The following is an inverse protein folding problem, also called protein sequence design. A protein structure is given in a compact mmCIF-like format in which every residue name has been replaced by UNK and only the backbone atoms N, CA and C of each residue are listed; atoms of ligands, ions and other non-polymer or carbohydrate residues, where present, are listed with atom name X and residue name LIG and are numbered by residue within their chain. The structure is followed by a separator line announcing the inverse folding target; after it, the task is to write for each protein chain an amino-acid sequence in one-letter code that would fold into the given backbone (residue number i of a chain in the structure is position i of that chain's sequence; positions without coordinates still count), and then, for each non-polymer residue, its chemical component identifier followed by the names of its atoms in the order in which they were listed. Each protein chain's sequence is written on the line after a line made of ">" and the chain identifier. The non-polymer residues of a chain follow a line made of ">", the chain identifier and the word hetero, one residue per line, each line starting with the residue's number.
data_IF_525278486822
#
_entry.id   IF_525278486822
#
_cell.length_a   1.000
_cell.length_b   1.000
_cell.length_c   1.000
_cell.angle_alpha   90.00
_cell.angle_beta   90.00
_cell.angle_gamma   90.00
#
_symmetry.space_group_name_H-M   'P 1'
#
loop_
_entity.id
_entity.type
_entity.pdbx_description
1 polymer ?
#
# COMPACT_ATOMS: atom_id res chain seq x y z
N UNK A 1 0.11 28.72 -87.49
CA UNK A 1 -0.59 28.05 -85.95
C UNK A 1 0.39 27.61 -85.08
N UNK A 2 1.11 27.98 -84.20
CA UNK A 2 2.01 27.67 -83.08
C UNK A 2 1.06 27.32 -82.32
N UNK A 3 1.68 25.63 -81.75
CA UNK A 3 0.63 25.04 -80.87
C UNK A 3 1.82 25.06 -79.75
N UNK A 4 1.17 26.09 -78.63
CA UNK A 4 1.82 25.54 -77.39
C UNK A 4 1.57 24.01 -76.29
N UNK A 5 2.74 23.78 -76.43
CA UNK A 5 2.65 22.77 -75.08
C UNK A 5 2.92 23.43 -73.82
N UNK A 6 1.97 23.44 -73.07
CA UNK A 6 1.90 23.70 -71.36
C UNK A 6 2.38 22.02 -70.96
N UNK A 7 3.88 21.84 -70.55
CA UNK A 7 4.30 21.18 -69.53
C UNK A 7 3.86 21.34 -68.51
N UNK A 8 3.31 20.37 -67.67
CA UNK A 8 2.91 20.67 -66.27
C UNK A 8 3.63 19.85 -65.64
N UNK A 9 4.75 20.61 -64.92
CA UNK A 9 5.95 20.08 -63.83
C UNK A 9 5.01 20.08 -62.85
N UNK A 10 4.69 18.87 -62.18
CA UNK A 10 4.51 18.28 -61.20
C UNK A 10 5.56 17.97 -59.99
N UNK A 11 5.62 19.69 -59.31
CA UNK A 11 7.09 19.37 -58.67
C UNK A 11 6.44 18.04 -57.21
N UNK A 12 6.80 17.19 -57.12
CA UNK A 12 6.47 16.30 -55.28
C UNK A 12 7.18 16.70 -54.83
N UNK A 13 6.80 17.42 -53.50
CA UNK A 13 6.75 17.72 -52.42
C UNK A 13 7.03 16.74 -51.51
N UNK A 14 8.08 15.84 -51.60
CA UNK A 14 8.19 14.83 -50.88
C UNK A 14 7.78 15.49 -49.55
N UNK A 15 7.17 15.12 -48.70
CA UNK A 15 6.93 15.63 -46.99
C UNK A 15 7.47 14.14 -46.61
N UNK A 16 8.66 14.44 -46.45
CA UNK A 16 9.44 13.28 -45.50
C UNK A 16 8.68 13.55 -44.02
N UNK A 17 7.71 12.56 -44.22
CA UNK A 17 6.48 12.10 -42.67
C UNK A 17 8.33 11.63 -41.79
N UNK A 18 9.12 12.56 -41.31
CA UNK A 18 10.09 11.71 -40.17
C UNK A 18 8.85 11.17 -38.94
N UNK A 19 8.94 9.64 -38.53
CA UNK A 19 8.53 9.17 -37.61
C UNK A 19 8.98 9.98 -36.35
N UNK A 20 8.32 10.88 -36.24
CA UNK A 20 9.16 11.70 -34.18
C UNK A 20 8.85 10.12 -33.58
N UNK A 21 9.87 9.37 -33.07
CA UNK A 21 9.72 8.49 -31.94
C UNK A 21 9.27 9.56 -30.57
N UNK A 22 8.92 9.07 -29.23
CA UNK A 22 9.06 10.28 -28.16
C UNK A 22 10.05 10.43 -27.77
N UNK A 23 10.86 11.32 -27.53
CA UNK A 23 12.24 11.62 -26.94
C UNK A 23 11.58 12.23 -25.59
N UNK A 24 11.96 10.85 -24.48
CA UNK A 24 11.55 11.37 -22.79
C UNK A 24 12.25 11.77 -22.25
N UNK A 25 13.71 12.72 -22.57
CA UNK A 25 15.11 13.44 -21.53
C UNK A 25 14.07 14.47 -20.84
N UNK A 26 13.25 15.23 -21.47
CA UNK A 26 12.98 16.64 -21.24
C UNK A 26 12.20 16.43 -19.85
N UNK A 27 11.24 15.27 -20.22
CA UNK A 27 10.03 15.24 -18.89
C UNK A 27 11.25 14.02 -17.87
N UNK A 28 12.17 13.05 -18.40
CA UNK A 28 12.78 12.43 -17.20
C UNK A 28 13.60 13.45 -16.71
N UNK A 29 13.95 14.32 -17.02
CA UNK A 29 15.16 15.51 -16.02
C UNK A 29 14.48 16.91 -15.08
N UNK A 30 13.01 17.17 -15.91
CA UNK A 30 12.05 17.31 -14.93
C UNK A 30 11.45 16.85 -13.88
N UNK A 31 10.79 15.30 -13.84
CA UNK A 31 10.69 14.62 -13.58
C UNK A 31 10.98 13.94 -11.94
N UNK A 32 12.64 13.52 -12.46
CA UNK A 32 13.47 12.62 -11.27
C UNK A 32 13.13 13.25 -10.17
N UNK A 33 14.00 14.58 -9.81
CA UNK A 33 14.22 15.29 -8.71
C UNK A 33 13.07 14.79 -7.49
N UNK A 34 11.66 14.50 -7.93
CA UNK A 34 10.74 14.50 -7.15
C UNK A 34 10.22 13.06 -7.16
N UNK A 35 10.91 11.84 -7.74
CA UNK A 35 11.06 10.62 -7.93
C UNK A 35 12.13 10.36 -6.38
N UNK A 36 11.74 9.65 -5.78
CA UNK A 36 12.64 9.09 -3.99
C UNK A 36 12.51 7.65 -3.90
N UNK A 37 13.72 7.63 -3.53
CA UNK A 37 14.18 6.32 -2.88
C UNK A 37 13.14 6.00 -1.31
N UNK A 38 12.25 4.82 -1.37
CA UNK A 38 11.98 4.91 -0.11
C UNK A 38 12.75 3.44 0.79
N UNK A 39 13.28 3.49 1.60
CA UNK A 39 13.90 2.24 2.37
C UNK A 39 13.12 2.06 3.80
N UNK A 40 13.06 0.89 3.96
CA UNK A 40 12.71 0.81 5.89
C UNK A 40 13.44 -0.16 6.17
N UNK A 41 13.44 -0.56 7.96
CA UNK A 41 14.09 -1.04 8.46
C UNK A 41 13.01 -1.97 8.97
N UNK A 42 13.30 -3.15 8.73
CA UNK A 42 11.75 -4.19 9.58
C UNK A 42 12.56 -5.24 10.43
N UNK A 43 12.08 -5.39 11.56
CA UNK A 43 12.66 -6.52 12.42
C UNK A 43 11.95 -7.68 12.24
N UNK A 44 13.01 -8.63 12.05
CA UNK A 44 12.46 -9.75 12.00
C UNK A 44 12.94 -10.88 12.91
N UNK A 45 12.25 -11.82 13.67
CA UNK A 45 12.20 -12.55 14.91
C UNK A 45 12.11 -13.90 14.01
N UNK A 46 13.22 -14.52 14.48
CA UNK A 46 13.51 -15.50 13.84
C UNK A 46 12.72 -16.72 14.27
N UNK A 47 11.50 -16.89 14.65
CA UNK A 47 11.07 -18.02 15.37
C UNK A 47 10.13 -18.81 14.01
N UNK A 48 10.07 -18.11 13.00
CA UNK A 48 9.03 -18.43 11.97
C UNK A 48 9.59 -19.68 10.97
N UNK A 49 10.90 -19.63 11.35
CA UNK A 49 11.34 -20.55 10.12
C UNK A 49 11.30 -22.12 10.09
N UNK A 50 10.24 -22.92 10.54
CA UNK A 50 9.86 -23.88 11.03
C UNK A 50 8.98 -24.46 10.41
N UNK A 51 8.49 -24.18 9.20
CA UNK A 51 7.77 -25.22 8.19
C UNK A 51 7.95 -25.19 6.81
N UNK A 52 8.95 -26.17 6.21
CA UNK A 52 8.56 -26.40 4.92
C UNK A 52 7.21 -26.62 4.25
N UNK A 53 6.56 -26.28 4.12
CA UNK A 53 5.15 -26.92 4.02
C UNK A 53 4.69 -25.50 3.61
N UNK A 54 4.84 -24.07 4.54
CA UNK A 54 3.92 -22.70 4.14
C UNK A 54 4.40 -21.74 3.49
N UNK A 55 5.34 -22.56 2.06
CA UNK A 55 6.06 -21.54 1.25
C UNK A 55 4.46 -21.59 -0.12
N UNK A 56 3.57 -21.18 0.15
CA UNK A 56 2.52 -21.32 -1.21
C UNK A 56 1.64 -19.65 -0.35
N UNK A 57 2.12 -18.78 -0.01
CA UNK A 57 0.87 -18.15 -0.24
C UNK A 57 0.53 -16.41 -0.83
N UNK A 58 2.03 -16.30 -1.09
CA UNK A 58 2.01 -14.79 -1.92
C UNK A 58 3.44 -14.75 -3.03
N UNK A 59 2.83 -14.79 -4.14
CA UNK A 59 4.04 -14.45 -5.24
C UNK A 59 4.77 -13.03 -5.01
N UNK A 60 3.94 -12.20 -4.44
CA UNK A 60 4.76 -10.84 -3.61
C UNK A 60 5.77 -10.68 -2.81
N UNK A 61 5.74 -11.90 -2.02
CA UNK A 61 7.33 -12.15 -1.30
C UNK A 61 7.98 -12.42 -1.57
N UNK A 62 8.09 -13.37 -2.29
CA UNK A 62 9.08 -13.98 -3.86
C UNK A 62 9.83 -13.07 -4.74
N UNK A 63 8.90 -12.32 -4.65
CA UNK A 63 9.71 -10.62 -5.85
C UNK A 63 10.31 -9.63 -4.84
N UNK A 64 9.68 -9.49 -3.53
CA UNK A 64 10.51 -8.09 -2.88
C UNK A 64 11.86 -9.07 -2.05
N UNK A 65 11.55 -10.18 -1.11
CA UNK A 65 12.32 -10.97 -0.83
C UNK A 65 13.60 -11.25 -1.04
N UNK A 66 14.37 -10.48 -2.39
CA UNK A 66 15.39 -10.86 -2.80
C UNK A 66 16.50 -10.91 -1.81
N UNK A 67 17.61 -11.43 -1.03
CA UNK A 67 18.79 -11.06 -0.34
C UNK A 67 19.62 -10.49 -1.21
N UNK A 68 19.54 -9.09 -0.72
CA UNK A 68 21.13 -7.79 -1.56
C UNK A 68 21.97 -9.05 -1.39
N UNK A 69 22.94 -9.52 -2.21
CA UNK A 69 24.38 -10.11 -1.63
C UNK A 69 25.55 -9.21 -0.97
N UNK A 70 25.28 -8.84 -0.46
CA UNK A 70 26.23 -8.49 0.71
C UNK A 70 25.89 -8.49 2.03
N UNK A 71 27.32 -9.39 2.43
CA UNK A 71 27.68 -10.02 3.91
C UNK A 71 27.50 -11.30 4.30
N UNK A 72 28.30 -12.35 4.03
CA UNK A 72 28.03 -13.78 4.41
C UNK A 72 28.98 -13.28 6.04
N UNK A 73 28.55 -13.45 6.68
CA UNK A 73 28.91 -13.27 8.43
C UNK A 73 28.04 -14.40 8.68
N UNK A 74 29.33 -15.57 9.90
CA UNK A 74 27.99 -16.29 10.42
C UNK A 74 27.26 -16.30 11.40
N UNK A 75 26.37 -17.11 11.22
CA UNK A 75 25.59 -17.26 12.22
C UNK A 75 25.43 -16.94 14.13
N UNK A 76 24.82 -16.40 14.68
CA UNK A 76 24.55 -16.28 15.84
C UNK A 76 22.98 -15.19 15.95
N UNK A 77 21.94 -16.82 16.89
CA UNK A 77 20.94 -16.15 16.61
C UNK A 77 20.81 -14.48 17.57
N UNK A 78 20.34 -13.90 16.47
CA UNK A 78 19.98 -12.54 17.07
C UNK A 78 18.91 -11.92 16.18
N UNK A 79 18.22 -11.39 16.13
CA UNK A 79 17.33 -10.36 15.55
C UNK A 79 17.82 -9.72 15.12
N UNK A 80 17.80 -9.65 13.22
CA UNK A 80 18.18 -9.26 12.57
C UNK A 80 17.29 -8.09 11.51
N UNK A 81 18.31 -6.79 11.46
CA UNK A 81 17.36 -5.94 10.99
C UNK A 81 17.96 -6.15 9.48
N UNK A 82 16.53 -6.19 8.81
CA UNK A 82 16.73 -6.32 7.47
C UNK A 82 15.99 -5.18 6.95
N UNK A 83 17.27 -4.67 5.81
CA UNK A 83 16.76 -3.32 5.03
C UNK A 83 16.04 -4.20 3.80
N UNK A 84 14.73 -3.70 3.47
CA UNK A 84 14.25 -3.52 2.00
C UNK A 84 13.75 -2.14 1.48
N UNK A 85 13.33 -1.99 0.34
CA UNK A 85 12.70 -0.82 -0.26
C UNK A 85 12.55 -1.06 -1.70
N UNK A 86 11.30 0.25 -1.94
CA UNK A 86 11.24 0.92 -3.19
C UNK A 86 11.52 2.09 -3.10
N UNK A 87 10.43 2.26 -4.80
CA UNK A 87 10.18 4.13 -5.07
C UNK A 87 9.17 4.71 -4.13
N UNK A 88 9.15 6.05 -3.96
CA UNK A 88 7.85 6.92 -3.86
C UNK A 88 8.59 8.25 -4.94
N UNK A 89 7.46 8.95 -4.75
CA UNK A 89 7.38 10.77 -5.12
C UNK A 89 6.56 11.29 -4.33
N UNK A 90 7.31 12.69 -4.46
CA UNK A 90 6.58 13.71 -3.96
C UNK A 90 5.69 14.27 -4.43
N UNK A 91 4.34 14.54 -4.10
CA UNK A 91 3.01 14.74 -4.20
C UNK A 91 2.41 16.61 -3.73
N UNK A 92 3.67 17.13 -3.25
CA UNK A 92 3.03 18.45 -2.45
C UNK A 92 4.18 19.20 -1.97
N UNK A 93 4.61 19.99 -1.84
CA UNK A 93 5.95 21.34 -1.41
C UNK A 93 6.47 20.83 -0.13
N UNK A 94 4.85 20.59 0.85
CA UNK A 94 5.52 20.85 2.61
C UNK A 94 5.74 19.13 2.18
N UNK A 95 6.01 18.05 1.30
CA UNK A 95 6.66 16.42 1.40
C UNK A 95 5.84 15.80 1.62
N UNK A 96 4.51 16.03 1.38
CA UNK A 96 3.41 14.49 1.11
C UNK A 96 4.31 13.61 0.18
N UNK A 97 4.38 12.52 0.54
CA UNK A 97 4.81 11.04 -0.52
C UNK A 97 4.09 9.95 -0.91
N UNK A 98 3.58 9.79 -2.32
CA UNK A 98 3.47 7.78 -2.69
C UNK A 98 3.93 7.08 -2.69
N UNK A 99 3.75 5.70 -1.93
CA UNK A 99 4.31 4.94 -2.01
C UNK A 99 3.64 3.94 -2.03
N UNK A 100 4.15 2.04 -2.56
CA UNK A 100 3.13 1.40 -2.34
C UNK A 100 2.86 0.82 -0.81
N UNK A 101 2.10 -0.06 -0.01
CA UNK A 101 1.28 -0.33 1.18
C UNK A 101 3.04 -1.48 1.53
N UNK A 102 3.22 -2.56 0.63
CA UNK A 102 4.03 -3.50 0.54
C UNK A 102 5.78 -3.19 0.71
N UNK A 103 5.85 -1.84 0.31
CA UNK A 103 7.19 -1.16 0.38
C UNK A 103 7.72 -1.09 1.75
N UNK A 104 6.58 -0.47 2.66
CA UNK A 104 6.59 -0.03 3.92
C UNK A 104 5.98 -1.01 5.30
N UNK A 105 5.50 -1.73 5.02
CA UNK A 105 4.87 -2.89 5.83
C UNK A 105 5.33 -3.25 6.63
N UNK A 106 5.31 -3.86 7.96
CA UNK A 106 6.56 -3.75 8.76
C UNK A 106 7.00 -2.94 9.04
N UNK A 107 7.21 -1.95 8.97
CA UNK A 107 8.18 -0.57 8.66
C UNK A 107 8.75 -0.30 10.25
N UNK A 108 9.82 -0.85 11.30
CA UNK A 108 10.03 0.02 12.49
C UNK A 108 11.05 1.26 11.61
N UNK A 109 11.01 2.00 10.84
CA UNK A 109 11.47 3.08 10.67
C UNK A 109 11.92 3.58 8.91
N UNK A 110 11.07 4.31 8.49
CA UNK A 110 11.47 4.30 7.20
C UNK A 110 12.18 5.58 6.87
N UNK A 111 12.77 5.39 5.56
CA UNK A 111 13.73 6.85 5.16
C UNK A 111 13.18 6.83 3.71
N UNK A 112 13.45 8.42 3.64
CA UNK A 112 13.29 8.50 2.51
C UNK A 112 14.73 9.51 1.62
N UNK A 113 15.26 9.01 0.42
CA UNK A 113 15.93 9.33 -0.26
C UNK A 113 15.80 10.28 -1.62
N UNK A 114 16.22 11.58 -1.42
CA UNK A 114 16.14 12.57 -2.73
C UNK A 114 17.40 11.89 -3.78
N UNK A 115 16.68 12.38 -5.00
CA UNK A 115 17.65 12.40 -6.10
C UNK A 115 19.03 13.04 -5.68
N UNK A 116 19.15 14.04 -5.01
CA UNK A 116 20.47 14.88 -4.28
C UNK A 116 21.50 14.38 -3.28
N UNK A 117 20.78 13.41 -2.83
CA UNK A 117 21.45 12.46 -1.85
C UNK A 117 20.68 12.78 -0.42
N UNK A 118 20.08 13.88 -0.32
CA UNK A 118 19.29 14.32 1.21
C UNK A 118 18.62 12.64 1.41
N UNK A 119 18.56 12.83 2.69
CA UNK A 119 17.64 11.61 3.41
C UNK A 119 17.37 11.91 4.30
N UNK A 120 15.68 11.72 4.53
CA UNK A 120 14.83 12.15 5.55
C UNK A 120 14.23 11.42 6.59
N UNK A 121 13.96 11.15 7.65
CA UNK A 121 12.67 10.05 8.08
C UNK A 121 11.85 10.41 7.72
N UNK A 122 11.08 9.62 6.94
CA UNK A 122 9.36 9.79 7.18
C UNK A 122 8.28 9.65 8.25
N UNK A 123 7.50 10.04 8.23
CA UNK A 123 6.62 9.79 9.08
C UNK A 123 5.13 8.43 7.89
N UNK A 124 4.52 7.51 8.58
CA UNK A 124 3.20 6.70 8.11
C UNK A 124 2.00 7.88 8.05
N UNK A 125 1.93 8.39 7.03
CA UNK A 125 0.42 9.25 7.53
C UNK A 125 -0.79 7.99 7.67
N UNK A 126 -0.81 7.12 6.87
CA UNK A 126 -1.40 5.66 6.72
C UNK A 126 -1.03 5.13 5.15
N UNK A 127 -1.55 3.69 5.58
CA UNK A 127 -1.78 3.03 4.58
C UNK A 127 -2.82 1.95 4.56
N UNK A 128 -2.57 1.23 3.17
CA UNK A 128 -3.93 0.69 3.20
C UNK A 128 -3.32 -0.83 1.98
N UNK A 129 -3.82 -2.15 2.82
CA UNK A 129 -3.28 -3.39 2.13
C UNK A 129 -3.87 -3.79 0.99
N UNK A 130 -4.88 -3.51 0.84
CA UNK A 130 -5.64 -3.67 -0.35
C UNK A 130 -5.66 -2.98 -1.66
N UNK A 131 -5.24 -1.85 -1.50
CA UNK A 131 -5.28 -1.06 -2.60
C UNK A 131 -3.46 -0.59 -2.68
N UNK A 132 -2.62 -1.46 -1.90
CA UNK A 132 -1.40 -1.39 -2.36
C UNK A 132 -0.83 -0.24 -1.89
N UNK A 133 -1.71 0.89 -1.39
CA UNK A 133 -1.30 2.20 -1.41
C UNK A 133 -0.52 2.75 0.04
N UNK A 134 0.03 3.79 -0.05
CA UNK A 134 1.05 4.44 1.45
C UNK A 134 0.76 5.67 1.34
N UNK A 135 0.72 6.69 2.22
CA UNK A 135 1.09 8.14 2.60
C UNK A 135 1.95 8.48 3.12
N UNK A 136 3.33 8.83 2.81
CA UNK A 136 4.64 9.28 3.67
C UNK A 136 4.20 11.12 4.01
N UNK A 137 4.97 11.45 4.90
CA UNK A 137 5.53 12.89 4.99
C UNK A 137 7.21 12.88 5.64
N UNK A 138 7.58 13.79 4.82
CA UNK A 138 8.55 13.90 5.11
C UNK A 138 8.51 15.83 5.54
N UNK A 139 9.52 16.02 6.61
CA UNK A 139 9.25 17.43 6.93
C UNK A 139 10.74 18.20 7.14
N UNK A 140 10.55 19.18 6.22
CA UNK A 140 11.99 19.94 5.98
C UNK A 140 11.59 21.16 5.95
N UNK A 141 12.72 22.55 6.26
CA UNK A 141 12.38 23.83 6.23
C UNK A 141 12.41 24.43 4.28
N UNK A 142 12.79 23.42 3.37
CA UNK A 142 13.31 24.44 2.03
C UNK A 142 12.12 23.63 0.93
N UNK A 143 11.69 24.26 -0.01
CA UNK A 143 10.58 23.61 -0.91
C UNK A 143 11.07 22.40 -1.68
N UNK A 144 10.46 21.53 -1.76
CA UNK A 144 10.60 20.28 -2.26
C UNK A 144 10.09 20.04 -4.02
N UNK A 145 10.35 19.68 -4.76
CA UNK A 145 10.05 19.44 -6.03
C UNK A 145 8.86 18.18 -5.75
N UNK A 146 7.73 18.55 -6.70
CA UNK A 146 7.12 17.92 -6.17
C UNK A 146 5.85 17.48 -7.41
N UNK A 147 5.49 16.43 -8.18
CA UNK A 147 4.80 16.14 -9.15
C UNK A 147 3.50 15.95 -9.73
N UNK A 148 2.95 16.68 -10.62
CA UNK A 148 1.42 17.02 -10.89
C UNK A 148 0.83 15.78 -11.46
N UNK A 149 -0.17 15.48 -10.71
CA UNK A 149 -1.38 13.94 -10.76
C UNK A 149 -2.34 14.01 -12.09
N UNK A 150 -2.15 13.61 -12.78
CA UNK A 150 -3.00 13.47 -14.63
C UNK A 150 -4.29 12.79 -13.95
N UNK A 151 -4.85 12.60 -14.62
CA UNK A 151 -6.16 11.95 -15.28
C UNK A 151 -5.87 10.38 -15.59
N UNK A 152 -6.07 9.19 -14.66
CA UNK A 152 -5.97 7.72 -15.45
C UNK A 152 -7.08 7.23 -16.09
N UNK A 153 -7.85 7.98 -15.85
CA UNK A 153 -9.44 7.68 -16.78
C UNK A 153 -9.44 8.09 -18.22
N UNK A 154 -8.51 8.93 -18.51
CA UNK A 154 -8.61 9.52 -19.85
C UNK A 154 -6.93 8.86 -20.95
N UNK A 155 -6.70 7.76 -19.56
CA UNK A 155 -5.67 7.26 -20.37
C UNK A 155 -6.34 5.97 -21.42
N UNK A 156 -5.70 5.44 -22.67
CA UNK A 156 -5.75 4.91 -23.75
C UNK A 156 -5.20 3.67 -24.20
N UNK A 157 -6.14 2.33 -24.30
CA UNK A 157 -4.66 1.30 -24.67
C UNK A 157 -4.08 2.10 -26.38
N UNK A 158 -2.48 1.96 -26.10
CA UNK A 158 -1.97 2.56 -26.96
C UNK A 158 -1.08 3.27 -26.66
N UNK A 159 -1.30 4.02 -25.14
CA UNK A 159 -0.67 5.21 -25.09
C UNK A 159 0.72 4.91 -24.44
N UNK A 160 1.23 5.74 -25.12
CA UNK A 160 2.70 5.58 -24.53
C UNK A 160 2.97 6.39 -22.98
N UNK A 161 3.48 5.47 -21.78
CA UNK A 161 4.08 5.53 -20.72
C UNK A 161 5.13 5.53 -20.48
N UNK A 162 5.95 6.30 -19.46
CA UNK A 162 7.49 6.25 -18.56
C UNK A 162 7.31 5.97 -17.21
N UNK A 163 7.95 4.89 -16.76
CA UNK A 163 8.46 4.33 -15.10
C UNK A 163 9.70 5.02 -14.81
N UNK A 164 9.46 5.75 -13.80
CA UNK A 164 11.07 6.15 -12.89
C UNK A 164 10.96 5.41 -11.56
N UNK A 165 12.18 5.14 -11.37
CA UNK A 165 12.01 4.50 -10.44
C UNK A 165 13.38 4.62 -9.54
N UNK A 166 13.58 4.64 -8.26
CA UNK A 166 15.36 4.51 -7.88
C UNK A 166 15.27 3.60 -6.89
N UNK A 167 15.58 2.19 -7.72
CA UNK A 167 15.68 0.85 -7.32
C UNK A 167 17.80 0.57 -7.09
N UNK A 168 17.58 0.29 -5.33
CA UNK A 168 18.78 0.34 -4.87
C UNK A 168 19.62 0.97 -4.16
N UNK A 169 19.32 2.24 -4.16
CA UNK A 169 20.01 4.03 -3.49
C UNK A 169 20.79 3.87 -5.08
N UNK A 170 20.85 3.59 -6.14
CA UNK A 170 21.50 3.78 -7.33
C UNK A 170 20.12 5.11 -7.77
N UNK A 171 21.21 5.58 -8.98
CA UNK A 171 20.56 6.94 -10.01
C UNK A 171 19.05 6.25 -10.41
N UNK A 172 18.53 7.06 -10.38
CA UNK A 172 16.89 6.55 -11.10
C UNK A 172 16.80 5.61 -12.11
N UNK A 173 16.33 5.21 -12.72
CA UNK A 173 16.29 4.01 -13.98
C UNK A 173 15.08 4.43 -14.19
N UNK A 174 14.75 4.52 -15.65
CA UNK A 174 13.90 4.98 -15.98
C UNK A 174 13.38 3.92 -17.16
N UNK A 175 12.28 3.19 -17.54
CA UNK A 175 11.52 2.43 -18.31
C UNK A 175 10.32 2.78 -19.53
N UNK A 176 10.13 2.60 -20.43
CA UNK A 176 9.20 3.00 -21.20
C UNK A 176 8.25 1.89 -21.91
N UNK A 177 7.07 2.46 -22.12
CA UNK A 177 6.50 1.00 -23.19
C UNK A 177 5.04 1.92 -23.12
N UNK A 178 4.24 0.73 -23.01
CA UNK A 178 2.29 1.59 -23.79
C UNK A 178 1.73 1.15 -22.83
N UNK A 179 0.18 1.57 -22.72
CA UNK A 179 -0.73 0.84 -22.00
C UNK A 179 -1.19 -0.41 -22.35
N UNK A 180 -1.43 -1.53 -21.89
CA UNK A 180 -1.70 -2.95 -22.80
C UNK A 180 -3.03 -3.33 -22.70
N UNK A 181 -3.44 -2.58 -21.36
CA UNK A 181 -5.12 -3.06 -21.06
C UNK A 181 -5.80 -1.67 -19.54
N UNK A 182 -6.82 -1.75 -19.32
CA UNK A 182 -7.64 -0.90 -18.31
C UNK A 182 -8.45 -1.75 -17.68
N UNK A 183 -8.14 -1.24 -16.21
CA UNK A 183 -9.88 -2.21 -15.39
C UNK A 183 -9.17 -3.54 -14.92
N UNK A 184 -8.13 -4.00 -15.41
CA UNK A 184 -7.31 -5.74 -14.57
C UNK A 184 -8.05 -6.18 -13.11
N UNK A 185 -8.85 -6.85 -13.25
CA UNK A 185 -8.19 -7.44 -12.10
C UNK A 185 -7.18 -8.47 -11.62
N UNK A 186 -6.64 -8.43 -10.77
CA UNK A 186 -5.53 -10.26 -10.69
C UNK A 186 -6.14 -10.76 -10.04
N UNK A 187 -6.57 -11.87 -10.14
CA UNK A 187 -7.47 -13.09 -9.08
C UNK A 187 -6.16 -13.54 -8.16
N UNK A 188 -6.63 -13.34 -7.04
CA UNK A 188 -5.93 -14.91 -6.32
C UNK A 188 -4.46 -13.86 -5.45
N UNK A 189 -4.47 -12.82 -5.41
CA UNK A 189 -3.12 -11.48 -5.08
C UNK A 189 -3.96 -11.01 -3.52
N UNK A 190 -5.21 -10.58 -3.54
CA UNK A 190 -5.54 -9.97 -2.10
C UNK A 190 -6.01 -8.21 -2.52
N UNK A 191 -5.38 -8.23 -4.24
CA UNK A 191 -5.76 -7.01 -5.07
C UNK A 191 -7.01 -6.61 -5.82
N UNK A 192 -8.36 -7.84 -5.33
CA UNK A 192 -9.56 -7.55 -5.90
C UNK A 192 -10.24 -6.34 -6.24
N UNK A 193 -9.80 -5.48 -5.19
CA UNK A 193 -10.21 -3.99 -5.41
C UNK A 193 -9.56 -2.68 -6.38
N UNK A 194 -8.31 -3.53 -7.09
CA UNK A 194 -7.53 -2.55 -7.89
C UNK A 194 -7.46 -2.54 -9.50
N UNK A 195 -8.37 -1.32 -10.11
CA UNK A 195 -8.96 -2.01 -11.07
C UNK A 195 -7.11 -1.38 -11.89
N UNK A 196 -6.45 -2.77 -12.03
CA UNK A 196 -5.06 -2.14 -12.61
C UNK A 196 -5.27 -1.37 -13.70
N UNK A 197 -4.09 -0.32 -14.69
CA UNK A 197 -3.52 -0.57 -15.51
C UNK A 197 -2.46 -1.24 -15.78
N UNK A 198 -2.51 -2.03 -17.18
CA UNK A 198 -1.77 -3.31 -17.42
C UNK A 198 -0.63 -2.31 -18.52
N UNK A 199 0.78 -2.39 -18.64
CA UNK A 199 1.39 -1.79 -19.74
C UNK A 199 2.80 -2.94 -19.57
N UNK A 200 3.12 -2.53 -20.81
CA UNK A 200 4.62 -3.56 -21.51
C UNK A 200 6.07 -2.66 -20.56
N UNK A 201 5.59 -1.81 -20.00
CA UNK A 201 6.57 -1.00 -19.12
C UNK A 201 7.30 -1.94 -18.03
N UNK A 202 8.88 -1.87 -18.39
CA UNK A 202 9.73 -2.95 -17.58
C UNK A 202 10.10 -2.49 -15.78
N UNK A 203 8.95 -3.22 -15.08
CA UNK A 203 9.20 -3.11 -14.14
C UNK A 203 10.08 -4.15 -13.21
N UNK A 204 11.20 -3.80 -12.39
CA UNK A 204 12.22 -4.30 -11.44
C UNK A 204 12.15 -4.36 -10.10
N UNK A 205 12.50 -4.98 -9.20
CA UNK A 205 12.96 -4.70 -7.50
C UNK A 205 13.09 -3.45 -7.55
N UNK A 206 12.49 -2.25 -6.58
CA UNK A 206 13.08 -1.27 -6.42
C UNK A 206 12.28 0.28 -6.99
N UNK A 207 11.12 -0.16 -8.28
CA UNK A 207 10.53 0.67 -8.92
C UNK A 207 9.29 0.80 -8.35
N UNK A 208 8.82 -0.56 -7.66
CA UNK A 208 7.52 -0.47 -7.09
C UNK A 208 7.49 0.55 -6.33
N UNK A 209 6.15 1.22 -6.03
CA UNK A 209 5.77 3.03 -5.49
C UNK A 209 6.21 3.96 -6.05
N UNK A 210 6.94 4.22 -7.37
CA UNK A 210 7.71 5.10 -8.18
C UNK A 210 6.13 4.93 -8.98
N UNK A 211 6.40 6.57 -9.82
CA UNK A 211 5.56 7.03 -10.63
C UNK A 211 5.51 6.51 -12.33
N UNK A 212 3.57 6.02 -13.00
CA UNK A 212 3.80 6.00 -14.11
C UNK A 212 3.15 7.35 -15.23
N UNK A 213 4.44 7.72 -15.97
CA UNK A 213 3.91 9.73 -16.22
C UNK A 213 2.77 8.80 -17.80
N UNK A 214 2.71 9.67 -18.26
CA UNK A 214 1.74 10.40 -19.74
C UNK A 214 3.16 10.96 -20.48
N UNK A 215 2.85 11.05 -21.74
CA UNK A 215 4.00 11.96 -22.34
C UNK A 215 3.39 13.40 -21.95
N UNK A 216 2.48 13.97 -21.72
CA UNK A 216 2.64 15.83 -20.45
C UNK A 216 3.54 15.57 -19.17
N UNK A 217 4.27 14.72 -18.23
CA UNK A 217 4.98 14.35 -17.56
C UNK A 217 3.82 14.76 -16.18
N UNK A 218 3.00 13.97 -16.48
CA UNK A 218 1.45 13.89 -15.06
C UNK A 218 1.96 12.24 -14.72
N UNK A 219 1.45 12.40 -13.27
CA UNK A 219 1.82 10.82 -12.93
C UNK A 219 -0.05 10.13 -13.25
N UNK A 220 -0.17 9.38 -13.94
CA UNK A 220 -1.16 8.44 -14.01
C UNK A 220 -1.16 7.20 -13.45
N UNK A 221 -0.33 6.68 -12.69
CA UNK A 221 -0.53 5.45 -11.67
C UNK A 221 0.83 5.15 -10.90
N UNK A 222 0.77 4.44 -10.13
CA UNK A 222 1.91 3.97 -9.41
C UNK A 222 2.63 2.72 -8.98
N UNK A 223 3.52 2.32 -9.95
CA UNK A 223 3.90 1.37 -10.33
C UNK A 223 3.97 0.44 -9.02
N UNK A 224 3.19 -0.65 -8.86
CA UNK A 224 2.78 -1.98 -8.31
C UNK A 224 3.32 -3.32 -8.30
N UNK A 225 3.15 -3.71 -9.62
CA UNK A 225 3.78 -5.61 -9.80
C UNK A 225 4.10 -5.51 -10.79
N UNK A 226 4.54 -6.95 -11.01
CA UNK A 226 4.93 -7.66 -12.52
C UNK A 226 3.65 -8.87 -12.69
N UNK A 227 3.25 -9.10 -13.45
CA UNK A 227 2.62 -10.72 -13.73
C UNK A 227 4.22 -11.64 -13.77
N UNK A 228 4.75 -12.60 -12.78
CA UNK A 228 5.86 -13.64 -13.33
C UNK A 228 5.76 -14.36 -12.57
N UNK A 229 6.59 -15.89 -13.45
CA UNK A 229 6.34 -17.17 -12.99
C UNK A 229 7.56 -17.58 -12.42
N UNK A 230 8.64 -16.82 -12.51
CA UNK A 230 9.93 -17.14 -12.05
C UNK A 230 10.41 -15.58 -11.27
N UNK A 231 9.86 -14.74 -11.03
CA UNK A 231 10.13 -13.85 -10.01
C UNK A 231 11.00 -12.77 -11.16
N UNK A 232 10.76 -12.64 -12.51
CA UNK A 232 11.52 -11.56 -13.39
C UNK A 232 10.36 -10.95 -14.11
N UNK A 233 10.77 -9.78 -14.71
CA UNK A 233 9.47 -9.15 -15.51
C UNK A 233 9.15 -10.32 -16.99
N UNK A 234 8.24 -10.10 -18.04
CA UNK A 234 8.04 -10.95 -18.94
C UNK A 234 6.67 -10.37 -19.43
N UNK A 235 6.96 -9.00 -19.63
CA UNK A 235 6.30 -8.21 -20.55
C UNK A 235 5.07 -7.59 -19.94
N UNK A 236 4.62 -8.00 -19.00
CA UNK A 236 3.51 -7.74 -17.88
C UNK A 236 3.53 -6.43 -16.58
N UNK A 237 3.14 -5.54 -16.51
CA UNK A 237 3.45 -4.61 -15.28
C UNK A 237 2.40 -4.74 -15.49
N UNK A 238 1.78 -4.42 -13.72
CA UNK A 238 0.60 -3.53 -13.12
C UNK A 238 0.49 -2.13 -12.79
N UNK A 239 0.24 -1.51 -12.72
CA UNK A 239 0.07 0.14 -12.18
C UNK A 239 -0.97 0.45 -11.70
N UNK A 240 -1.58 1.29 -10.54
CA UNK A 240 -2.30 1.42 -9.58
C UNK A 240 -2.91 2.71 -10.13
N UNK A 241 -4.32 2.79 -10.76
CA UNK A 241 -4.73 4.71 -11.44
C UNK A 241 -4.28 5.33 -10.60
N UNK A 242 -4.03 6.28 -11.22
CA UNK A 242 -3.66 7.59 -10.04
C UNK A 242 -4.91 8.25 -9.11
N UNK A 243 -6.38 8.37 -10.55
CA UNK A 243 -7.43 8.45 -9.30
C UNK A 243 -7.84 7.89 -8.39
N UNK A 244 -7.64 5.89 -8.64
CA UNK A 244 -8.11 5.45 -7.66
C UNK A 244 -7.23 5.60 -6.45
N UNK A 245 -6.20 6.05 -6.57
CA UNK A 245 -4.78 6.11 -5.79
C UNK A 245 -5.74 7.08 -4.58
N UNK A 246 -5.56 8.77 -5.61
CA UNK A 246 -6.03 9.89 -4.87
C UNK A 246 -7.57 9.70 -4.11
N UNK A 247 -8.49 8.73 -4.50
CA UNK A 247 -9.42 8.35 -3.33
C UNK A 247 -8.99 7.66 -2.11
N UNK A 248 -8.03 6.93 -2.41
CA UNK A 248 -7.45 6.22 -0.98
C UNK A 248 -6.69 7.29 -0.42
N UNK A 249 -6.11 8.32 -0.58
CA UNK A 249 -4.68 9.29 0.08
C UNK A 249 -5.73 9.76 0.73
N UNK A 250 -6.99 10.90 0.29
CA UNK A 250 -7.85 11.83 0.55
C UNK A 250 -8.18 10.79 1.81
N UNK A 251 -8.73 9.90 2.19
CA UNK A 251 -8.88 8.48 2.81
C UNK A 251 -7.75 8.71 4.40
N UNK A 252 -7.27 8.15 3.72
CA UNK A 252 -5.95 8.13 4.66
C UNK A 252 -5.23 9.52 5.41
N UNK A 253 -5.31 10.51 4.72
CA UNK A 253 -4.96 11.95 4.79
C UNK A 253 -6.09 12.22 6.19
N UNK A 254 -7.24 11.91 6.12
CA UNK A 254 -8.63 12.98 7.18
C UNK A 254 -8.42 11.53 8.08
N UNK A 255 -8.98 10.31 7.91
CA UNK A 255 -8.82 9.35 8.70
C UNK A 255 -8.12 8.38 9.14
N UNK A 256 -6.70 8.17 8.90
CA UNK A 256 -5.73 7.61 8.75
C UNK A 256 -5.67 6.01 8.10
N UNK A 257 -6.85 5.72 7.61
CA UNK A 257 -7.73 4.45 7.28
C UNK A 257 -8.49 4.54 6.04
N UNK A 258 -8.94 3.52 5.46
CA UNK A 258 -9.82 3.31 4.08
C UNK A 258 -10.98 2.77 4.46
N UNK A 259 -12.01 2.92 4.25
CA UNK A 259 -13.62 2.68 4.39
C UNK A 259 -13.89 1.92 3.24
N UNK A 260 -14.27 0.65 3.46
CA UNK A 260 -14.65 -0.23 2.11
C UNK A 260 -16.09 -0.50 2.13
N UNK A 261 -17.26 -0.15 1.25
CA UNK A 261 -18.45 -1.17 0.93
C UNK A 261 -17.91 -2.67 0.89
N UNK A 262 -19.08 -3.63 1.37
CA UNK A 262 -19.43 -4.53 1.40
C UNK A 262 -20.35 -4.93 1.18
N UNK A 263 -20.49 -6.37 0.47
CA UNK A 263 -21.94 -6.85 0.08
C UNK A 263 -22.22 -8.04 0.89
N UNK A 264 -21.28 -8.97 1.19
CA UNK A 264 -21.38 -10.02 1.65
C UNK A 264 -21.69 -11.33 0.71
N UNK A 265 -21.63 -11.74 -0.24
CA UNK A 265 -21.38 -12.59 -1.08
C UNK A 265 -20.15 -13.35 -1.79
N UNK A 266 -20.29 -14.24 -2.06
CA UNK A 266 -19.00 -15.25 -2.80
C UNK A 266 -19.64 -15.09 -4.34
N UNK A 267 -18.95 -14.50 -5.27
CA UNK A 267 -19.00 -14.73 -6.34
C UNK A 267 -17.93 -15.53 -7.24
N UNK A 268 -18.78 -15.91 -8.63
CA UNK A 268 -17.61 -16.69 -9.65
C UNK A 268 -18.05 -16.34 -10.98
N UNK A 269 -17.31 -16.38 -11.87
CA UNK A 269 -17.01 -16.07 -13.12
C UNK A 269 -18.50 -16.91 -14.08
N UNK A 270 -18.88 -15.80 -14.82
CA UNK A 270 -20.06 -16.79 -15.53
C UNK A 270 -19.40 -16.92 -16.93
N UNK A 271 -19.13 -18.19 -16.97
CA UNK A 271 -18.78 -19.17 -18.48
C UNK A 271 -20.05 -19.12 -19.79
N UNK A 272 -20.06 -19.35 -20.55
CA UNK A 272 -20.61 -19.60 -21.92
C UNK A 272 -21.84 -20.39 -21.72
N UNK A 273 -21.23 -21.67 -20.67
CA UNK A 273 -22.73 -22.12 -20.41
C UNK A 273 -23.49 -22.32 -19.24
N UNK A 274 -22.73 -21.46 -18.06
CA UNK A 274 -23.49 -20.91 -17.27
C UNK A 274 -24.17 -19.63 -18.05
N UNK A 275 -24.28 -18.07 -18.63
CA UNK A 275 -25.12 -17.74 -19.25
C UNK A 275 -25.89 -18.24 -19.67
N UNK A 276 -25.97 -19.67 -20.89
CA UNK A 276 -27.15 -19.97 -21.26
C UNK A 276 -27.79 -20.53 -20.45
N UNK A 277 -27.64 -21.40 -19.09
CA UNK A 277 -28.26 -21.71 -18.17
C UNK A 277 -29.13 -20.63 -17.60
N UNK A 278 -28.46 -19.50 -17.67
CA UNK A 278 -29.11 -18.61 -16.69
C UNK A 278 -30.07 -17.76 -17.60
N UNK A 279 -29.71 -17.70 -19.04
CA UNK A 279 -30.66 -16.85 -19.75
C UNK A 279 -30.28 -15.23 -20.31
N UNK A 280 -28.58 -15.32 -19.67
CA UNK A 280 -28.03 -14.31 -20.48
C UNK A 280 -27.97 -14.31 -22.14
N UNK A 281 -27.67 -13.60 -22.69
CA UNK A 281 -27.47 -13.56 -24.25
C UNK A 281 -25.42 -13.56 -24.18
N UNK A 282 -25.13 -13.05 -23.59
CA UNK A 282 -23.63 -13.01 -23.77
C UNK A 282 -22.97 -13.71 -21.85
N UNK A 283 -21.64 -14.17 -21.75
CA UNK A 283 -20.98 -14.69 -21.16
C UNK A 283 -20.59 -12.98 -20.35
N UNK A 284 -21.30 -12.59 -19.05
CA UNK A 284 -21.10 -11.53 -18.20
C UNK A 284 -21.55 -11.34 -16.87
N UNK A 285 -20.69 -10.57 -16.26
CA UNK A 285 -21.57 -10.50 -14.54
C UNK A 285 -20.93 -11.36 -13.32
N UNK A 286 -21.32 -11.26 -12.73
CA UNK A 286 -20.72 -11.76 -11.24
C UNK A 286 -22.10 -13.08 -10.67
N UNK A 287 -21.50 -13.70 -10.95
CA UNK A 287 -23.04 -15.39 -10.75
C UNK A 287 -23.07 -15.28 -9.23
N UNK A 288 -23.47 -15.00 -8.12
CA UNK A 288 -23.55 -15.54 -6.56
C UNK A 288 -23.95 -16.78 -6.24
N UNK A 289 -22.45 -17.46 -5.87
CA UNK A 289 -22.51 -18.97 -5.15
C UNK A 289 -23.35 -18.92 -3.77
N UNK A 290 -22.83 -17.86 -3.40
CA UNK A 290 -23.66 -18.02 -2.04
C UNK A 290 -23.74 -16.41 -1.39
N UNK A 291 -24.92 -16.59 -0.66
CA UNK A 291 -24.95 -15.20 0.27
C UNK A 291 -24.65 -15.48 1.68
N UNK A 292 -23.86 -14.63 2.24
CA UNK A 292 -23.54 -14.29 3.51
C UNK A 292 -24.34 -14.53 4.59
N UNK A 293 -25.27 -15.00 5.91
CA UNK A 293 -26.11 -14.39 6.53
C UNK A 293 -25.95 -13.39 7.37
N UNK A 294 -26.70 -12.56 8.00
CA UNK A 294 -26.87 -11.53 8.33
C UNK A 294 -25.72 -10.12 7.69
N UNK A 295 -25.38 -10.46 6.19
CA UNK A 295 -25.17 -9.01 5.44
C UNK A 295 -26.10 -8.53 4.68
N UNK A 296 -25.66 -7.22 4.12
CA UNK A 296 -26.14 -6.48 3.56
C UNK A 296 -26.97 -7.22 2.21
N UNK A 297 -26.42 -8.05 1.24
CA UNK A 297 -26.43 -8.69 -0.13
C UNK A 297 -28.42 -9.82 0.73
N UNK A 298 -28.34 -10.41 1.83
CA UNK A 298 -29.23 -10.96 2.25
C UNK A 298 -30.67 -9.88 2.48
N UNK A 299 -29.95 -9.03 3.75
CA UNK A 299 -31.21 -7.62 3.98
C UNK A 299 -31.37 -7.54 2.76
N UNK A 300 -31.04 -6.94 1.32
CA UNK A 300 -31.82 -6.61 0.49
C UNK A 300 -32.42 -7.65 -0.78
N UNK A 301 -32.11 -9.09 -0.13
CA UNK A 301 -32.47 -9.87 -1.31
C UNK A 301 -32.40 -10.70 -2.48
N UNK A 302 -30.95 -9.98 -2.31
CA UNK A 302 -29.91 -10.63 -3.22
C UNK A 302 -29.98 -12.69 -2.93
N UNK A 303 -29.66 -13.60 -3.65
CA UNK A 303 -29.82 -14.89 -3.62
C UNK A 303 -28.69 -15.67 -4.57
N UNK A 304 -28.69 -16.28 -3.81
CA UNK A 304 -27.62 -17.88 -4.53
C UNK A 304 -28.39 -17.83 -5.83
N UNK A 305 -27.27 -18.20 -7.09
CA UNK A 305 -27.85 -18.13 -8.16
C UNK A 305 -28.00 -16.60 -9.31
N UNK A 306 -28.17 -15.50 -8.70
CA UNK A 306 -28.17 -14.14 -8.88
C UNK A 306 -27.14 -14.16 -9.84
N UNK A 307 -27.35 -13.39 -11.21
CA UNK A 307 -26.34 -13.03 -11.83
C UNK A 307 -26.47 -11.49 -11.63
N UNK A 308 -25.26 -11.09 -10.87
CA UNK A 308 -25.48 -9.49 -11.20
C UNK A 308 -24.61 -8.84 -12.00
N UNK A 309 -25.56 -8.12 -12.69
CA UNK A 309 -24.36 -7.29 -14.62
C UNK A 309 -24.53 -5.76 -14.51
N UNK A 310 -25.13 -5.29 -13.42
CA UNK A 310 -24.65 -3.63 -12.55
C UNK A 310 -24.98 -3.33 -11.44
N UNK A 311 -24.04 -2.70 -11.47
CA UNK A 311 -23.77 -2.34 -9.62
C UNK A 311 -23.45 -0.86 -9.58
N UNK A 312 -25.17 0.05 -9.00
CA UNK A 312 -24.81 1.49 -8.77
C UNK A 312 -23.99 2.60 -10.71
N UNK A 313 -25.22 1.82 -11.65
CA UNK A 313 -24.54 2.05 -12.74
C UNK A 313 -23.47 1.52 -13.74
N UNK A 314 -22.68 0.89 -12.93
CA UNK A 314 -21.63 0.28 -13.12
C UNK A 314 -21.66 -0.76 -13.98
N UNK A 315 -21.36 -1.11 -15.02
CA UNK A 315 -21.47 -2.11 -16.07
C UNK A 315 -20.43 -3.40 -15.43
N UNK A 316 -21.21 -4.42 -14.84
CA UNK A 316 -20.45 -6.03 -14.28
C UNK A 316 -19.72 -6.86 -15.99
N UNK A 317 -19.27 -6.82 -15.99
CA UNK A 317 -18.51 -8.15 -17.21
C UNK A 317 -17.93 -9.19 -16.81
N UNK A 318 -16.60 -9.01 -15.67
CA UNK A 318 -16.11 -9.97 -15.27
C UNK A 318 -16.73 -10.24 -13.63
N UNK A 319 -16.60 -11.21 -12.95
CA UNK A 319 -16.58 -11.32 -11.60
C UNK A 319 -15.86 -10.39 -10.85
N UNK A 320 -14.88 -10.09 -11.15
CA UNK A 320 -14.01 -9.65 -10.25
C UNK A 320 -14.38 -8.17 -10.46
N UNK A 321 -15.03 -6.89 -11.02
CA UNK A 321 -15.35 -6.49 -11.42
C UNK A 321 -16.74 -5.76 -10.44
N UNK A 322 -17.14 -6.82 -9.40
CA UNK A 322 -17.74 -6.47 -8.22
C UNK A 322 -17.30 -5.66 -7.09
N UNK A 323 -16.30 -6.37 -6.92
CA UNK A 323 -15.48 -5.90 -5.57
C UNK A 323 -14.93 -4.76 -5.50
N UNK A 324 -14.91 -4.22 -6.79
CA UNK A 324 -13.72 -2.97 -7.20
C UNK A 324 -14.82 -2.15 -7.26
N UNK A 325 -16.13 -2.17 -7.52
CA UNK A 325 -17.21 -0.94 -7.56
C UNK A 325 -17.95 -0.98 -6.57
N UNK A 326 -18.34 -2.39 -5.67
CA UNK A 326 -19.19 -2.28 -4.10
C UNK A 326 -17.86 -1.86 -3.46
N UNK A 327 -16.24 -1.83 -3.13
CA UNK A 327 -15.27 -1.82 -2.06
C UNK A 327 -15.37 0.31 -2.58
N UNK A 328 -15.16 0.89 -3.36
CA UNK A 328 -15.41 2.15 -3.40
C UNK A 328 -16.65 3.33 -2.99
N UNK A 329 -18.23 2.25 -3.16
CA UNK A 329 -19.11 3.20 -2.50
C UNK A 329 -19.14 3.10 -1.25
N UNK A 330 -19.58 4.16 -0.26
CA UNK A 330 -19.50 4.99 1.10
C UNK A 330 -20.46 3.58 2.03
N UNK A 331 -20.11 2.69 3.11
CA UNK A 331 -20.91 2.38 3.87
C UNK A 331 -22.26 3.14 4.24
N UNK A 332 -23.07 2.50 3.99
CA UNK A 332 -24.78 2.94 4.56
C UNK A 332 -25.36 3.83 3.18
N UNK A 333 -24.73 3.60 2.29
CA UNK A 333 -25.37 4.41 0.74
C UNK A 333 -26.32 3.12 0.46
N UNK A 334 -27.36 3.46 -0.01
CA UNK A 334 -28.27 2.50 -1.10
C UNK A 334 -27.99 3.10 -2.36
N UNK A 335 -27.68 2.18 -3.05
CA UNK A 335 -27.33 1.80 -4.58
C UNK A 335 -28.77 0.18 -5.14
N UNK A 336 -28.16 0.86 -6.65
CA UNK A 336 -28.82 -0.19 -7.35
C UNK A 336 -28.50 -1.57 -8.13
N UNK A 337 -28.78 -2.18 -7.64
CA UNK A 337 -28.28 -3.80 -8.74
C UNK A 337 -29.32 -4.17 -9.67
N UNK A 338 -28.33 -4.62 -10.45
CA UNK A 338 -29.16 -5.33 -11.76
C UNK A 338 -28.82 -6.36 -11.62
N UNK A 339 -29.51 -7.73 -11.62
CA UNK A 339 -29.26 -8.83 -11.75
C UNK A 339 -30.47 -10.16 -12.51
N UNK A 340 -29.78 -11.02 -13.14
CA UNK A 340 -30.57 -11.63 -13.41
C UNK A 340 -30.64 -12.89 -12.75
N UNK A 341 -32.20 -13.30 -12.34
CA UNK A 341 -32.72 -13.99 -11.67
C UNK A 341 -33.88 -15.14 -12.00
N UNK A 342 -33.82 -16.48 -12.60
CA UNK A 342 -34.90 -17.33 -12.85
C UNK A 342 -34.82 -16.64 -14.34
N UNK A 343 -33.93 -16.53 -15.34
CA UNK A 343 -33.90 -15.84 -16.89
C UNK A 343 -34.41 -14.35 -16.74
N UNK A 344 -34.69 -13.93 -15.50
CA UNK A 344 -35.50 -12.59 -15.63
C UNK A 344 -34.56 -11.45 -14.73
N UNK A 345 -34.37 -10.07 -16.03
CA UNK A 345 -33.95 -9.37 -15.72
C UNK A 345 -34.57 -8.62 -14.14
N UNK A 346 -34.44 -8.49 -13.22
CA UNK A 346 -34.75 -7.88 -11.63
C UNK A 346 -33.69 -6.24 -11.05
N UNK A 347 -34.03 -5.55 -10.82
CA UNK A 347 -34.02 -4.15 -10.25
C UNK A 347 -33.64 -4.57 -8.93
N UNK A 348 -32.66 -4.72 -7.82
CA UNK A 348 -33.07 -4.74 -6.11
C UNK A 348 -31.83 -3.72 -5.98
N UNK A 349 -32.48 -3.02 -5.05
CA UNK A 349 -31.60 -1.54 -4.06
C UNK A 349 -31.26 -2.19 -2.69
N UNK A 350 -29.82 -2.20 -2.68
CA UNK A 350 -28.75 -2.69 -1.73
C UNK A 350 -28.52 -1.45 -0.95
N UNK A 351 -28.26 -1.47 0.40
CA UNK A 351 -27.61 -0.73 1.30
C UNK A 351 -26.06 -1.35 1.43
N UNK A 352 -25.34 -0.90 0.98
CA UNK A 352 -23.76 -1.18 0.66
C UNK A 352 -23.52 -0.94 2.66
N UNK A 353 -22.80 -2.22 2.94
CA UNK A 353 -22.32 -2.15 4.47
C UNK A 353 -20.71 -2.22 4.32
N UNK A 354 -20.34 -1.90 5.69
CA UNK A 354 -18.90 -1.51 5.67
C UNK A 354 -18.18 -3.16 5.55
N UNK A 355 -17.15 -3.53 4.88
CA UNK A 355 -16.20 -4.15 5.20
C UNK A 355 -15.53 -4.40 6.31
N UNK A 356 -15.48 -5.08 7.54
CA UNK A 356 -15.19 -4.79 8.97
C UNK A 356 -14.12 -5.97 8.30
N UNK A 357 -12.59 -5.08 8.28
CA UNK A 357 -11.33 -6.03 8.50
C UNK A 357 -11.56 -7.29 10.01
N UNK A 358 -11.17 -8.50 9.68
CA UNK A 358 -10.92 -9.21 11.18
C UNK A 358 -9.99 -8.30 12.02
N UNK A 359 -9.91 -7.79 12.80
CA UNK A 359 -8.86 -7.65 13.60
C UNK A 359 -7.57 -8.46 13.99
N UNK A 360 -6.83 -8.05 12.68
CA UNK A 360 -5.56 -8.98 12.49
C UNK A 360 -4.79 -7.61 12.92
N UNK A 361 -4.21 -8.29 13.82
CA UNK A 361 -3.29 -7.21 14.71
C UNK A 361 -2.71 -6.15 13.53
N UNK A 362 -3.74 -5.28 12.98
CA UNK A 362 -3.41 -3.68 12.53
C UNK A 362 -2.94 -2.82 13.58
N UNK A 363 -1.57 -2.96 13.11
CA UNK A 363 -0.92 -2.02 14.12
C UNK A 363 -1.36 -0.40 13.66
N UNK A 364 -2.47 -0.16 14.60
CA UNK A 364 -3.23 1.28 13.43
C UNK A 364 -1.90 2.11 13.80
N UNK A 365 -1.35 2.89 12.74
CA UNK A 365 -0.77 4.14 12.42
C UNK A 365 -1.84 5.01 12.66
N UNK A 366 -2.67 4.68 13.59
CA UNK A 366 -3.53 6.14 13.79
C UNK A 366 -2.89 6.89 15.27
N UNK A 367 -2.73 7.98 14.50
CA UNK A 367 -2.67 8.74 15.75
C UNK A 367 -2.45 8.55 17.24
N UNK A 368 -1.08 8.81 17.66
CA UNK A 368 -0.82 8.73 19.14
C UNK A 368 -2.09 9.21 19.91
N UNK A 369 -2.43 9.16 20.59
CA UNK A 369 -3.23 9.15 21.85
C UNK A 369 -2.97 10.53 22.21
N UNK A 370 -3.78 11.45 21.99
CA UNK A 370 -3.60 12.85 22.50
C UNK A 370 -2.77 13.43 23.76
N UNK A 371 -2.23 12.11 24.90
CA UNK A 371 -1.88 12.48 25.75
C UNK A 371 -0.40 11.77 26.11
N UNK A 372 0.43 10.54 24.93
CA UNK A 372 1.07 10.20 24.90
C UNK A 372 2.58 11.61 24.53
N UNK A 373 2.75 11.70 25.79
CA UNK A 373 4.17 12.80 26.00
C UNK A 373 5.67 12.57 25.56
N UNK A 374 5.76 10.80 25.29
CA UNK A 374 7.11 10.56 24.91
C UNK A 374 6.57 9.63 23.32
N UNK A 375 5.63 9.83 22.82
CA UNK A 375 5.40 9.53 21.31
C UNK A 375 5.63 7.54 21.61
N UNK A 376 5.55 6.75 22.71
CA UNK A 376 5.40 5.69 22.76
C UNK A 376 3.91 5.12 23.26
N UNK A 377 3.64 3.79 22.86
CA UNK A 377 2.87 3.22 23.43
C UNK A 377 3.06 1.62 24.01
N UNK A 378 2.45 1.30 24.98
CA UNK A 378 2.90 -0.04 26.04
C UNK A 378 1.33 -0.20 26.63
N UNK A 379 1.80 -2.23 26.60
CA UNK A 379 0.82 -3.12 26.99
C UNK A 379 1.30 -4.08 28.32
N UNK A 380 0.44 -4.32 29.07
CA UNK A 380 0.45 -5.19 29.93
C UNK A 380 1.18 -6.39 29.61
N UNK A 381 1.31 -7.28 30.51
CA UNK A 381 1.89 -8.81 30.32
C UNK A 381 0.73 -9.59 30.09
N UNK A 382 -0.14 -8.92 31.29
CA UNK A 382 -1.41 -10.23 31.31
C UNK A 382 -2.25 -9.90 30.15
N UNK A 383 -2.38 -8.70 29.35
CA UNK A 383 -2.89 -8.14 27.50
C UNK A 383 -2.39 -9.11 26.76
N UNK A 384 -0.92 -9.23 26.91
CA UNK A 384 -0.06 -10.04 25.86
C UNK A 384 -0.62 -11.91 26.06
N UNK A 385 -0.26 -11.74 27.14
CA UNK A 385 -0.48 -13.49 27.73
C UNK A 385 -2.14 -13.46 27.00
N UNK A 386 -2.91 -12.83 27.68
CA UNK A 386 -4.66 -13.08 27.50
C UNK A 386 -4.84 -13.74 25.63
N UNK A 387 -4.18 -12.50 24.77
CA UNK A 387 -4.15 -12.69 23.38
C UNK A 387 -3.36 -13.59 22.40
N UNK A 388 -1.94 -14.28 23.42
CA UNK A 388 -1.51 -15.37 22.73
C UNK A 388 -1.31 -16.61 23.68
N UNK A 389 -2.78 -16.60 24.57
CA UNK A 389 -3.65 -17.66 25.32
C UNK A 389 -2.01 -18.53 25.76
N UNK A 390 -1.39 -18.03 26.55
CA UNK A 390 -0.20 -17.85 27.53
C UNK A 390 0.10 -17.73 28.84
N UNK A 391 0.64 -17.93 29.28
CA UNK A 391 0.58 -18.09 31.03
C UNK A 391 1.79 -16.65 31.02
N UNK A 392 1.84 -15.97 31.79
CA UNK A 392 2.51 -14.52 31.44
C UNK A 392 3.54 -14.62 32.20
N UNK A 393 3.57 -15.47 33.42
CA UNK A 393 5.27 -15.87 33.71
C UNK A 393 6.12 -16.26 32.70
N UNK A 394 6.02 -17.20 31.81
CA UNK A 394 6.68 -17.42 30.21
C UNK A 394 6.90 -16.33 30.02
N UNK A 395 6.24 -15.22 29.80
CA UNK A 395 6.24 -14.36 28.58
C UNK A 395 7.38 -13.17 29.56
N UNK A 396 7.24 -13.13 30.73
CA UNK A 396 7.94 -12.01 31.86
C UNK A 396 9.22 -12.66 31.27
N UNK A 397 9.76 -14.48 31.86
CA UNK A 397 11.20 -14.91 31.47
C UNK A 397 11.74 -14.77 30.20
N UNK A 398 10.55 -14.80 29.02
CA UNK A 398 11.07 -14.83 27.86
C UNK A 398 11.89 -13.32 27.75
N UNK A 399 11.38 -12.49 28.53
CA UNK A 399 11.62 -10.72 28.20
C UNK A 399 13.10 -10.52 29.11
N UNK A 400 13.32 -11.42 30.45
CA UNK A 400 14.15 -11.39 31.09
C UNK A 400 13.43 -10.53 32.29
N UNK A 401 12.64 -9.93 32.96
CA UNK A 401 12.01 -9.44 33.75
C UNK A 401 11.26 -9.88 35.15
N UNK A 402 11.04 -9.33 35.98
CA UNK A 402 10.25 -9.82 36.73
C UNK A 402 8.59 -9.02 36.68
N UNK A 403 9.07 -7.49 36.61
CA UNK A 403 7.86 -6.66 36.30
C UNK A 403 8.05 -5.34 35.09
N UNK A 404 7.11 -5.33 34.51
CA UNK A 404 7.00 -3.99 33.30
C UNK A 404 6.48 -3.95 32.72
N UNK A 405 6.54 -2.94 31.80
CA UNK A 405 5.43 -2.81 30.74
C UNK A 405 6.24 -3.26 29.28
N UNK A 406 5.54 -3.47 28.53
CA UNK A 406 6.06 -3.67 27.24
C UNK A 406 5.53 -2.51 26.18
N UNK A 407 6.62 -1.93 25.32
CA UNK A 407 6.60 -1.29 24.36
C UNK A 407 6.10 -1.99 22.99
N UNK A 408 4.48 -1.78 22.56
CA UNK A 408 3.92 -1.84 22.13
C UNK A 408 4.38 -1.28 20.51
N UNK A 409 4.55 -0.09 20.55
CA UNK A 409 4.88 0.83 19.70
C UNK A 409 5.78 2.17 20.48
N UNK A 410 6.57 2.97 19.28
CA UNK A 410 7.31 3.88 19.10
C UNK A 410 6.39 4.75 17.83
N UNK A 411 6.65 5.92 17.65
CA UNK A 411 6.16 6.90 17.17
C UNK A 411 7.27 8.10 17.18
N UNK A 412 7.02 8.81 15.67
CA UNK A 412 8.40 10.19 16.30
C UNK A 412 8.18 10.51 17.42
N UNK A 413 9.22 11.58 18.29
CA UNK A 413 8.97 12.02 19.60
C UNK A 413 10.11 11.36 20.21
N UNK A 414 10.15 11.76 21.72
CA UNK A 414 10.79 11.69 22.81
C UNK A 414 11.39 10.07 22.80
N UNK A 415 10.97 9.51 22.89
CA UNK A 415 11.01 7.94 23.07
C UNK A 415 11.92 7.70 21.75
N UNK A 416 11.39 8.00 20.71
CA UNK A 416 12.01 7.55 19.75
C UNK A 416 13.62 7.94 19.39
N UNK A 417 13.47 9.32 19.44
CA UNK A 417 14.77 10.19 19.68
C UNK A 417 15.60 9.57 20.43
N UNK A 418 15.16 8.78 21.84
CA UNK A 418 16.01 7.96 22.99
C UNK A 418 16.54 6.97 22.20
N UNK A 419 15.90 6.15 21.44
CA UNK A 419 16.20 4.81 20.56
C UNK A 419 15.61 3.71 21.26
N UNK A 420 14.64 3.91 21.58
CA UNK A 420 13.67 3.12 22.28
C UNK A 420 12.57 2.44 21.26
N UNK A 421 12.57 0.87 21.60
CA UNK A 421 11.80 0.31 20.04
C UNK A 421 10.67 -0.68 20.59
N UNK A 422 9.60 -0.85 19.68
CA UNK A 422 8.86 -2.31 19.99
C UNK A 422 9.48 -3.03 20.73
N UNK A 423 9.14 -3.96 21.54
CA UNK A 423 9.27 -4.99 21.91
C UNK A 423 10.52 -4.75 23.80
N UNK A 424 11.18 -3.72 23.68
CA UNK A 424 11.80 -3.07 24.74
C UNK A 424 10.79 -3.50 26.19
N UNK A 425 11.44 -3.17 27.03
CA UNK A 425 10.32 -3.67 28.63
C UNK A 425 10.69 -2.57 29.37
N UNK A 426 9.75 -1.29 29.37
CA UNK A 426 9.82 -0.40 31.02
C UNK A 426 9.80 -0.31 31.83
N UNK A 427 11.27 -0.82 32.52
CA UNK A 427 10.61 -0.33 34.11
C UNK A 427 10.93 0.33 34.68
N UNK A 428 11.42 1.59 34.28
CA UNK A 428 11.30 2.93 35.43
C UNK A 428 11.63 3.56 34.57
N UNK A 429 10.70 4.89 35.31
CA UNK A 429 10.74 6.29 34.14
C UNK A 429 10.86 7.26 35.90
N UNK A 430 12.21 7.40 35.39
CA UNK A 430 12.50 8.82 36.38
C UNK A 430 13.23 8.44 38.06
N UNK A 431 12.29 8.25 38.57
CA UNK A 431 12.84 7.82 40.08
C UNK A 431 11.66 6.36 40.51
N UNK A 432 10.56 6.50 39.37
CA UNK A 432 9.52 5.71 40.10
C UNK A 432 9.30 4.36 38.85
N UNK A 433 9.56 3.25 39.86
CA UNK A 433 9.41 2.33 38.86
C UNK A 433 8.06 1.78 38.39
N UNK A 434 7.99 0.63 37.07
CA UNK A 434 6.75 0.44 36.13
C UNK A 434 6.53 -0.35 36.07
N UNK A 435 4.87 -1.35 36.86
CA UNK A 435 4.82 -2.65 36.79
C UNK A 435 3.85 -2.59 36.15
N UNK A 436 2.73 -1.92 35.42
CA UNK A 436 1.74 -1.86 34.72
C UNK A 436 1.71 -0.51 34.12
N UNK A 437 0.77 -0.55 32.72
CA UNK A 437 0.48 0.33 32.03
C UNK A 437 -0.30 1.59 32.85
N UNK A 438 -0.79 1.47 33.83
CA UNK A 438 -1.16 2.47 34.84
C UNK A 438 -0.29 3.07 35.21
N UNK A 439 0.57 2.35 36.06
CA UNK A 439 1.49 3.06 36.55
C UNK A 439 2.79 3.96 35.85
N UNK A 440 2.30 3.25 34.57
CA UNK A 440 3.41 4.09 33.17
C UNK A 440 2.92 5.35 33.26
N UNK A 441 1.57 5.11 32.99
CA UNK A 441 0.87 6.68 32.78
C UNK A 441 0.79 7.73 33.81
N UNK A 442 0.72 6.71 34.86
CA UNK A 442 0.63 8.02 36.15
C UNK A 442 1.98 8.52 36.52
N UNK A 443 3.11 7.61 36.29
CA UNK A 443 4.53 8.57 35.84
C UNK A 443 4.98 9.43 35.21
N UNK A 444 3.99 8.91 34.07
CA UNK A 444 4.18 10.57 32.93
C UNK A 444 3.76 11.93 33.50
N UNK A 445 2.42 11.17 34.08
CA UNK A 445 1.83 12.48 34.55
C UNK A 445 2.66 13.47 35.92
N UNK A 446 3.30 12.96 36.27
CA UNK A 446 3.94 12.90 37.17
C UNK A 446 5.11 14.05 37.26
N UNK A 447 5.46 13.67 36.00
CA UNK A 447 6.64 14.53 35.09
C UNK A 447 6.57 15.31 35.18
N UNK A 448 6.61 16.92 35.94
CA UNK A 448 6.53 18.25 36.20
C UNK A 448 8.05 18.53 35.57
N UNK A 449 8.22 18.95 34.27
CA UNK A 449 8.79 19.92 33.11
C UNK A 449 9.93 19.51 33.39
N UNK A 450 10.67 18.52 34.10
CA UNK A 450 11.79 18.00 33.56
C UNK A 450 12.39 17.64 31.94
N UNK A 451 13.52 18.79 31.68
CA UNK A 451 13.64 18.19 30.19
C UNK A 451 14.79 17.33 29.99
N UNK A 452 14.98 16.54 30.89
CA UNK A 452 15.74 15.26 30.86
C UNK A 452 14.99 14.24 31.94
N UNK A 453 14.82 12.89 31.31
CA UNK A 453 14.27 11.68 32.38
C UNK A 453 15.08 10.96 32.04
N UNK A 454 15.70 9.47 32.95
CA UNK A 454 16.10 9.01 33.08
C UNK A 454 14.94 7.70 32.50
N UNK A 455 15.21 6.81 31.64
CA UNK A 455 14.10 6.05 31.92
C UNK A 455 14.95 4.73 31.84
N UNK A 456 14.74 3.51 32.15
CA UNK A 456 15.15 2.22 32.39
C UNK A 456 14.98 1.34 31.84
N UNK A 457 15.16 0.07 30.76
CA UNK A 457 14.46 -0.57 29.76
C UNK A 457 15.03 -1.86 29.91
N UNK A 458 14.55 -3.25 29.61
CA UNK A 458 15.04 -4.15 28.98
C UNK A 458 14.96 -4.70 27.66
N UNK A 459 16.37 -5.10 26.83
CA UNK A 459 15.85 -5.27 25.53
C UNK A 459 16.70 -6.41 25.21
N UNK A 460 16.16 -7.72 24.87
CA UNK A 460 16.83 -9.21 24.82
C UNK A 460 17.68 -9.19 26.15
N UNK A 461 16.77 -9.01 27.31
CA UNK A 461 17.15 -9.51 28.92
C UNK A 461 18.16 -8.66 29.09
N UNK A 462 18.95 -7.43 28.45
CA UNK A 462 19.57 -6.87 28.79
C UNK A 462 18.77 -5.69 29.39
N UNK A 463 19.32 -5.00 30.75
CA UNK A 463 18.65 -3.38 31.38
C UNK A 463 19.88 -2.78 30.54
N UNK A 464 19.26 -1.54 30.66
CA UNK A 464 19.69 -0.20 30.37
C UNK A 464 18.96 0.83 30.23
N UNK A 465 20.33 2.11 29.94
CA UNK A 465 19.13 3.41 30.54
C UNK A 465 19.47 4.30 29.39
N UNK A 466 18.51 4.71 29.05
CA UNK A 466 18.26 6.00 28.20
C UNK A 466 17.89 7.53 28.88
N UNK A 467 18.20 8.59 28.01
CA UNK A 467 17.76 9.68 28.85
C UNK A 467 16.79 10.51 27.59
N UNK A 468 15.71 11.03 28.38
CA UNK A 468 14.94 10.79 27.03
C UNK A 468 14.12 12.39 27.39
N UNK A 469 13.83 12.98 26.41
CA UNK A 469 14.05 14.91 26.41
C UNK A 469 12.78 15.13 26.18
N UNK A 470 11.87 15.58 26.97
CA UNK A 470 10.68 16.29 26.61
C UNK A 470 10.61 17.47 26.07
N UNK A 471 10.34 17.75 25.07
CA UNK A 471 10.45 19.38 24.61
C UNK A 471 8.84 20.06 24.68
N UNK A 472 9.40 21.05 25.42
CA UNK A 472 7.85 22.09 25.96
C UNK A 472 7.02 22.58 24.63
#
# INVERSE_FOLDING_TARGET
>A
MKKFSISLIFLLLSISATADYPDFSDLVDEAAPAVVNVSVIKTISTQNRMSPFNRRQNPFDDFFNFPFPFEDEPRREQEREVRSGGSGFIISKDGFIITNHHVVEDASQIFVSLNDRREFIAELIGSDKKSDVALLKISTKESLPFLDLGDSDDVDVGDWVLAIGSPYRLNFSVTAGIISAKARSVPGQGTSYIPFLQSDVAINPGNSGGPLFNLDGEVIGINAMIYSNRGGYMGISFTIPINYAQEIIDQLREDGFVKRGWLGVSVQEVTKDLADSFGLDVPRGALIGSVLTDSPAESSGLKDGDVIVDFDGNEIIYSGDLPMVVGRISPGEEVKATVYRDGRKKSIRVTVGELEEPEEDSNPIASAPKNNRLGMMVEDFEDIAERRNTDVEMIKENFGVKEGVVVSRVVSGPAFDAGLRRGDVITRIGMTNVSSKTEYENALEDLNNENVIPLRFVRNKNGAFVTIKIKK
#
